data_IF_112600997993
#
_entry.id   IF_112600997993
#
_cell.length_a   1.000
_cell.length_b   1.000
_cell.length_c   1.000
_cell.angle_alpha   90.00
_cell.angle_beta   90.00
_cell.angle_gamma   90.00
#
_symmetry.space_group_name_H-M   'P 1'
#
loop_
_entity.id
_entity.type
_entity.pdbx_description
1 polymer ?
#
# COMPACT_ATOMS: atom_id res chain seq x y z
N UNK A 1 12.03 4.15 1.70
CA UNK A 1 12.02 3.01 2.57
C UNK A 1 13.31 3.00 3.25
N UNK A 2 13.15 2.59 4.22
CA UNK A 2 14.31 1.70 5.21
C UNK A 2 15.48 0.69 4.65
N UNK A 3 16.91 1.49 4.41
CA UNK A 3 17.55 0.63 3.68
C UNK A 3 17.96 -0.93 3.77
N UNK A 4 17.58 -0.66 5.20
CA UNK A 4 17.94 -2.15 5.83
C UNK A 4 16.57 -3.30 5.14
N UNK A 5 15.74 -2.97 4.79
CA UNK A 5 14.41 -3.77 4.14
C UNK A 5 14.89 -4.15 2.89
N UNK A 6 15.56 -3.52 1.90
CA UNK A 6 15.71 -4.10 0.69
C UNK A 6 16.84 -4.99 0.51
N UNK A 7 17.80 -4.29 1.58
CA UNK A 7 18.80 -5.35 1.96
C UNK A 7 18.50 -6.87 2.18
N UNK A 8 17.70 -7.02 3.10
CA UNK A 8 17.28 -8.42 3.73
C UNK A 8 16.03 -8.95 3.10
N UNK A 9 15.72 -8.09 2.10
CA UNK A 9 14.48 -9.18 0.72
C UNK A 9 16.09 -10.25 -0.26
N UNK A 10 16.71 -8.52 -0.55
CA UNK A 10 17.68 -9.13 -1.93
C UNK A 10 18.73 -10.50 -1.38
N UNK A 11 19.30 -10.04 -0.17
CA UNK A 11 19.94 -11.47 0.93
C UNK A 11 18.93 -12.50 0.88
N UNK A 12 17.17 -12.69 1.03
CA UNK A 12 16.91 -13.49 0.94
C UNK A 12 16.79 -14.27 -0.23
N UNK A 13 16.20 -13.46 -1.47
CA UNK A 13 16.23 -13.83 -2.55
C UNK A 13 17.58 -14.63 -3.19
N UNK A 14 18.25 -13.95 -2.94
CA UNK A 14 19.95 -15.12 -2.90
C UNK A 14 19.91 -15.59 -2.61
N UNK A 15 19.87 -15.93 -0.81
CA UNK A 15 20.01 -18.01 -0.46
C UNK A 15 18.62 -18.68 -1.20
N UNK A 16 17.77 -18.17 -2.11
CA UNK A 16 17.16 -19.29 -2.48
C UNK A 16 17.89 -19.13 -4.12
N UNK A 17 18.57 -18.63 -4.60
CA UNK A 17 19.73 -18.51 -5.62
C UNK A 17 19.27 -17.62 -6.17
N UNK A 18 18.59 -16.63 -6.28
CA UNK A 18 17.83 -16.29 -7.24
C UNK A 18 19.36 -14.89 -7.61
N UNK A 19 19.91 -14.05 -8.94
CA UNK A 19 20.43 -13.17 -9.14
C UNK A 19 19.22 -11.91 -8.82
N UNK A 20 19.84 -11.49 -7.92
CA UNK A 20 18.84 -9.86 -7.75
C UNK A 20 19.51 -8.39 -7.90
N UNK A 21 18.97 -7.86 -8.77
CA UNK A 21 19.89 -6.39 -9.18
C UNK A 21 18.53 -5.28 -8.34
N UNK A 22 19.04 -4.57 -7.92
CA UNK A 22 18.47 -3.59 -7.15
C UNK A 22 18.41 -2.11 -7.35
N UNK A 23 17.80 -1.45 -8.36
CA UNK A 23 17.50 0.03 -8.97
C UNK A 23 16.69 0.52 -8.21
N UNK A 24 17.67 2.17 -7.88
CA UNK A 24 16.59 2.58 -7.18
C UNK A 24 15.85 3.44 -8.27
N UNK A 25 14.61 4.04 -7.64
CA UNK A 25 13.93 4.73 -8.33
C UNK A 25 12.96 5.38 -7.63
N UNK A 26 12.94 6.86 -8.58
CA UNK A 26 12.03 8.04 -7.81
C UNK A 26 10.37 7.53 -7.85
N UNK A 27 9.69 7.91 -6.69
CA UNK A 27 8.13 7.75 -6.48
C UNK A 27 7.19 8.19 -7.93
N UNK A 28 7.74 9.01 -8.62
CA UNK A 28 6.86 9.33 -9.94
C UNK A 28 7.44 8.05 -11.13
N UNK A 29 8.52 7.37 -11.01
CA UNK A 29 8.61 6.12 -12.14
C UNK A 29 8.42 4.86 -11.73
N UNK A 30 8.60 4.49 -10.09
CA UNK A 30 8.88 3.22 -9.56
C UNK A 30 7.52 2.10 -10.11
N UNK A 31 6.37 2.98 -10.13
CA UNK A 31 5.92 2.30 -10.99
C UNK A 31 5.66 1.79 -12.54
N UNK A 32 5.95 2.64 -13.30
CA UNK A 32 6.23 2.37 -14.42
C UNK A 32 7.89 1.54 -14.98
N UNK A 33 8.72 1.81 -14.37
CA UNK A 33 9.91 1.35 -14.37
C UNK A 33 9.70 -0.25 -14.80
N UNK A 34 10.22 -1.03 -15.91
CA UNK A 34 10.57 -2.28 -16.34
C UNK A 34 11.41 -3.21 -15.51
N UNK A 35 10.92 -3.82 -13.99
CA UNK A 35 11.14 -4.99 -13.26
C UNK A 35 10.52 -5.34 -12.93
N UNK A 36 11.11 -7.49 -12.46
CA UNK A 36 10.43 -8.22 -12.53
C UNK A 36 9.49 -7.92 -10.86
N UNK A 37 10.35 -7.14 -10.28
CA UNK A 37 9.37 -6.76 -8.68
C UNK A 37 9.86 -5.73 -8.58
N UNK A 38 8.78 -4.85 -7.64
CA UNK A 38 8.58 -3.41 -7.54
C UNK A 38 8.44 -3.64 -5.51
N UNK A 39 9.25 -3.06 -4.96
CA UNK A 39 9.54 -2.85 -3.64
C UNK A 39 8.84 -1.26 -3.38
N UNK A 40 7.42 -1.28 -3.07
CA UNK A 40 7.03 0.01 -2.51
C UNK A 40 6.37 0.21 -1.20
N UNK A 41 6.07 1.56 -0.71
CA UNK A 41 5.83 1.86 0.46
C UNK A 41 4.40 2.88 -0.10
N UNK A 42 3.24 2.05 0.06
CA UNK A 42 1.82 2.55 -0.48
C UNK A 42 0.71 3.17 0.79
N UNK A 43 0.32 4.23 0.52
CA UNK A 43 -1.09 4.52 1.47
C UNK A 43 -1.92 5.23 0.51
N UNK A 44 -3.63 4.68 0.63
CA UNK A 44 -4.33 4.71 0.39
C UNK A 44 -4.62 6.07 0.33
N UNK A 45 -5.56 6.00 -1.42
CA UNK A 45 -6.11 7.99 -1.48
C UNK A 45 -7.11 8.13 -0.41
N UNK A 46 -7.80 6.65 -0.39
CA UNK A 46 -9.49 6.68 0.53
C UNK A 46 -9.02 5.68 1.47
N UNK A 47 -9.38 6.26 2.70
CA UNK A 47 -9.11 5.31 3.51
C UNK A 47 -10.16 4.29 4.24
N UNK A 48 -10.77 3.81 3.36
CA UNK A 48 -11.60 2.86 2.47
C UNK A 48 -11.96 1.32 2.26
N UNK A 49 -11.69 0.26 2.83
CA UNK A 49 -10.69 -1.03 2.46
C UNK A 49 -11.32 -1.49 1.10
N UNK A 50 -13.01 -1.61 0.32
CA UNK A 50 -12.90 -1.53 -1.08
C UNK A 50 -11.97 -0.83 -1.98
N UNK A 51 -12.08 0.82 -1.87
CA UNK A 51 -10.92 1.26 -2.55
C UNK A 51 -9.85 1.39 -2.13
N UNK A 52 -8.91 0.77 -1.42
CA UNK A 52 -7.75 0.72 -0.83
C UNK A 52 -7.33 -0.91 -1.89
N UNK A 53 -8.27 -1.64 -1.67
CA UNK A 53 -7.41 -2.68 -2.38
C UNK A 53 -8.09 -2.22 -4.02
N UNK A 54 -9.33 -1.89 -4.35
CA UNK A 54 -9.22 -1.52 -5.78
C UNK A 54 -7.94 -0.43 -5.65
N UNK A 55 -7.16 0.25 -5.73
CA UNK A 55 -5.92 1.19 -6.36
C UNK A 55 -4.85 0.59 -5.91
N UNK A 56 -4.71 -0.58 -5.49
CA UNK A 56 -3.60 -1.74 -5.32
C UNK A 56 -3.81 -2.68 -6.23
N UNK A 57 -4.32 -3.26 -6.96
CA UNK A 57 -5.15 -3.95 -8.15
C UNK A 57 -4.62 -3.35 -8.99
N UNK A 58 -5.30 -1.95 -9.28
CA UNK A 58 -4.76 -0.98 -10.43
C UNK A 58 -3.35 -0.87 -10.64
N UNK A 59 -2.81 -1.15 -9.68
CA UNK A 59 -0.86 -1.09 -9.81
C UNK A 59 -0.71 -2.15 -10.12
N UNK A 60 -1.13 -3.55 -9.62
CA UNK A 60 -0.62 -4.65 -9.34
C UNK A 60 -1.17 -5.39 -10.68
N UNK A 61 -2.69 -5.11 -11.66
CA UNK A 61 -2.95 -5.77 -13.00
C UNK A 61 -2.94 -6.85 -12.47
N UNK A 62 -4.08 -7.87 -11.70
CA UNK A 62 -4.46 -8.66 -11.25
C UNK A 62 -5.39 -9.54 -13.03
N UNK A 63 -5.23 -11.23 -12.62
CA UNK A 63 -6.30 -11.62 -13.63
C UNK A 63 -7.96 -11.46 -13.50
N UNK A 64 -8.54 -11.43 -14.84
CA UNK A 64 -9.75 -10.87 -14.65
C UNK A 64 -10.69 -11.88 -13.48
N UNK A 65 -10.17 -13.16 -12.71
CA UNK A 65 -11.54 -13.58 -11.76
C UNK A 65 -10.63 -12.29 -10.54
N UNK A 66 -9.61 -12.23 -10.25
CA UNK A 66 -9.64 -11.45 -9.11
C UNK A 66 -10.17 -10.09 -8.74
N UNK A 67 -10.53 -9.23 -10.55
CA UNK A 67 -10.99 -7.85 -11.09
C UNK A 67 -12.62 -8.29 -10.82
N UNK A 68 -13.07 -9.22 -10.54
CA UNK A 68 -14.68 -9.24 -10.58
C UNK A 68 -14.90 -9.58 -9.41
N UNK A 69 -13.83 -10.58 -8.51
CA UNK A 69 -14.65 -10.67 -6.74
C UNK A 69 -14.52 -8.90 -6.07
N UNK A 70 -13.77 -8.29 -6.63
CA UNK A 70 -13.27 -7.09 -6.10
C UNK A 70 -14.37 -6.07 -6.72
N UNK A 71 -14.80 -6.25 -7.95
CA UNK A 71 -16.40 -5.37 -8.45
C UNK A 71 -17.43 -6.14 -7.78
N UNK A 72 -17.54 -7.32 -7.45
CA UNK A 72 -18.75 -7.78 -6.65
C UNK A 72 -18.55 -7.23 -5.68
N UNK A 73 -17.20 -7.03 -4.58
CA UNK A 73 -17.21 -6.46 -3.30
C UNK A 73 -18.04 -5.17 -3.02
N UNK A 74 -16.97 -4.25 -4.20
CA UNK A 74 -17.36 -2.72 -4.33
C UNK A 74 -19.14 -2.89 -4.44
N UNK A 75 -19.44 -3.40 -5.35
CA UNK A 75 -21.39 -3.17 -5.65
C UNK A 75 -22.06 -4.02 -4.15
N UNK A 76 -21.37 -4.39 -3.48
CA UNK A 76 -22.38 -4.96 -2.39
C UNK A 76 -22.69 -4.47 -0.92
N UNK A 77 -24.23 -3.76 -1.15
CA UNK A 77 -24.53 -3.02 -0.08
C UNK A 77 -24.91 -3.17 1.77
N UNK A 78 -25.10 -4.71 1.59
CA UNK A 78 -25.24 -5.20 3.39
C UNK A 78 -23.75 -5.40 3.18
N UNK A 79 -23.29 -4.66 4.65
CA UNK A 79 -22.18 -4.46 5.06
C UNK A 79 -21.16 -5.80 5.56
N UNK A 80 -22.21 -6.82 6.06
CA UNK A 80 -21.78 -8.10 6.65
C UNK A 80 -20.88 -8.62 5.09
N UNK A 81 -22.10 -8.73 4.23
CA UNK A 81 -21.76 -9.50 2.87
C UNK A 81 -20.40 -9.00 2.53
N UNK A 82 -20.57 -7.18 2.32
CA UNK A 82 -19.05 -6.60 1.57
C UNK A 82 -17.84 -6.94 2.28
N UNK A 83 -17.76 -7.11 3.59
CA UNK A 83 -16.68 -7.16 4.09
C UNK A 83 -16.40 -9.02 3.86
N UNK A 84 -16.99 -10.12 4.22
CA UNK A 84 -16.61 -11.39 3.16
C UNK A 84 -16.12 -11.44 1.83
N UNK A 85 -16.99 -10.49 1.18
CA UNK A 85 -16.09 -10.55 -0.35
C UNK A 85 -15.15 -9.98 -0.60
N UNK A 86 -14.54 -8.66 0.01
CA UNK A 86 -13.39 -8.29 0.32
C UNK A 86 -12.55 -9.16 0.51
N UNK A 87 -12.78 -10.34 1.80
CA UNK A 87 -11.85 -11.01 2.70
C UNK A 87 -11.13 -11.80 1.28
N UNK A 88 -12.50 -12.41 0.28
CA UNK A 88 -11.82 -13.10 -0.69
C UNK A 88 -11.21 -12.43 -1.90
N UNK A 89 -11.48 -11.39 -1.92
CA UNK A 89 -10.86 -10.25 -3.13
C UNK A 89 -9.61 -10.18 -2.66
N UNK A 90 -9.36 -10.08 -1.61
CA UNK A 90 -7.89 -9.76 -1.13
C UNK A 90 -7.59 -11.51 -1.15
N UNK A 91 -7.88 -12.33 -0.95
CA UNK A 91 -7.11 -13.63 -0.51
C UNK A 91 -6.85 -14.17 -2.64
N UNK A 92 -7.99 -13.79 -3.59
CA UNK A 92 -6.97 -13.93 -4.73
C UNK A 92 -6.46 -13.12 -5.27
N UNK A 93 -5.93 -11.67 -4.95
CA UNK A 93 -5.09 -10.74 -5.22
C UNK A 93 -3.97 -11.58 -4.62
N UNK A 94 -3.49 -11.93 -3.92
CA UNK A 94 -2.55 -12.50 -2.69
C UNK A 94 -2.03 -13.65 -3.23
N UNK A 95 -3.01 -14.86 -3.92
CA UNK A 95 -2.89 -16.36 -4.49
C UNK A 95 -2.22 -16.15 -5.87
N UNK A 96 -1.98 -14.91 -6.83
CA UNK A 96 -1.63 -14.45 -7.82
C UNK A 96 -0.29 -14.21 -7.79
N UNK A 97 0.21 -13.86 -6.24
CA UNK A 97 1.66 -13.15 -5.84
C UNK A 97 1.68 -11.79 -6.85
N UNK A 98 0.61 -11.32 -6.58
CA UNK A 98 0.72 -10.02 -8.02
C UNK A 98 0.78 -8.77 -6.92
N UNK A 99 0.67 -8.92 -5.33
CA UNK A 99 1.01 -8.45 -4.41
C UNK A 99 1.47 -9.02 -2.91
N UNK A 100 2.53 -8.75 -2.43
CA UNK A 100 2.94 -9.63 -1.29
C UNK A 100 3.38 -7.96 -0.30
N UNK A 101 2.47 -8.39 0.70
CA UNK A 101 2.36 -7.02 2.05
C UNK A 101 3.75 -8.11 2.84
N UNK A 102 4.60 -6.84 3.06
CA UNK A 102 5.77 -7.06 3.81
C UNK A 102 5.12 -7.04 5.43
N UNK A 103 4.61 -5.64 5.55
CA UNK A 103 4.10 -4.98 6.94
C UNK A 103 3.74 -3.78 6.67
N UNK A 104 3.17 -3.39 7.83
CA UNK A 104 2.33 -1.84 8.09
C UNK A 104 2.73 -0.74 8.89
N UNK A 105 3.25 0.23 8.53
CA UNK A 105 4.61 1.02 8.92
C UNK A 105 3.73 2.14 9.69
N UNK A 106 3.68 2.53 10.96
CA UNK A 106 3.01 3.64 11.53
C UNK A 106 3.47 4.77 10.69
N UNK A 107 2.80 5.65 10.44
CA UNK A 107 3.09 7.15 10.52
C UNK A 107 3.29 7.94 11.45
N UNK A 108 4.02 8.47 11.40
CA UNK A 108 3.91 9.65 13.15
C UNK A 108 4.47 11.02 12.78
N UNK A 109 3.81 12.04 13.31
CA UNK A 109 4.39 12.93 13.03
C UNK A 109 4.75 13.69 14.24
N UNK A 110 5.97 14.23 14.26
CA UNK A 110 6.34 15.07 15.44
C UNK A 110 6.37 16.98 14.96
N UNK A 111 5.97 17.63 15.94
CA UNK A 111 5.56 19.12 15.80
C UNK A 111 7.11 19.69 16.16
N UNK A 112 7.43 20.97 15.71
CA UNK A 112 8.62 21.44 16.54
C UNK A 112 7.80 22.10 17.71
N UNK A 113 8.36 22.48 18.53
CA UNK A 113 8.00 23.42 19.66
C UNK A 113 6.89 24.55 19.24
N UNK A 114 5.61 25.12 19.92
CA UNK A 114 4.21 26.26 19.32
C UNK A 114 4.01 25.84 18.42
N UNK A 115 4.02 24.75 17.73
CA UNK A 115 2.69 23.90 16.35
C UNK A 115 2.44 23.12 16.98
N UNK A 116 0.87 23.38 17.02
CA UNK A 116 -0.41 23.33 17.47
C UNK A 116 -1.28 22.51 16.57
N UNK A 117 -2.23 21.46 17.10
CA UNK A 117 -2.87 21.18 16.23
C UNK A 117 -3.10 20.09 14.57
N UNK A 118 -1.71 20.38 14.37
CA UNK A 118 -1.52 19.26 13.16
C UNK A 118 -1.19 17.65 13.62
N UNK A 119 -2.00 17.30 12.96
CA UNK A 119 -2.72 15.33 13.36
C UNK A 119 -2.02 14.94 11.77
N UNK A 120 -1.80 13.44 12.08
CA UNK A 120 -2.22 12.59 10.86
C UNK A 120 -3.19 11.81 10.62
N UNK A 121 -4.11 11.52 9.73
CA UNK A 121 -5.55 10.82 9.43
C UNK A 121 -5.13 9.62 8.97
N UNK A 122 -6.58 8.91 9.37
CA UNK A 122 -6.04 7.03 9.06
C UNK A 122 -5.51 6.99 8.05
N UNK A 123 -5.10 8.03 6.76
CA UNK A 123 -4.67 7.49 5.35
C UNK A 123 -3.01 8.06 5.56
N UNK A 124 -2.63 8.17 6.78
CA UNK A 124 -0.98 8.51 7.35
C UNK A 124 -0.96 10.08 6.42
N UNK A 125 -2.25 11.14 6.27
CA UNK A 125 -1.78 12.34 5.88
C UNK A 125 -1.48 13.83 6.64
N UNK A 126 -1.04 13.97 6.27
CA UNK A 126 -0.65 15.03 7.83
C UNK A 126 -1.96 16.32 7.25
N UNK A 127 -2.55 16.47 8.45
CA UNK A 127 -4.03 17.27 8.00
C UNK A 127 -3.65 18.55 9.22
N UNK A 128 -3.74 19.95 8.14
CA UNK A 128 -3.40 20.99 9.32
C UNK A 128 -4.33 22.05 9.20
N UNK A 129 -5.81 21.71 9.07
CA UNK A 129 -6.84 22.42 8.92
C UNK A 129 -7.22 23.48 10.02
N UNK A 130 -6.67 23.08 11.06
CA UNK A 130 -7.22 23.25 12.51
C UNK A 130 -5.66 23.81 13.37
N UNK A 131 -4.28 23.55 12.53
CA UNK A 131 -3.18 23.81 12.74
C UNK A 131 -2.59 24.92 12.90
N UNK A 132 -2.12 25.71 14.14
CA UNK A 132 -1.74 27.03 14.05
C UNK A 132 -0.31 26.88 14.80
N UNK A 133 0.40 28.48 14.95
CA UNK A 133 1.38 28.64 15.39
C UNK A 133 1.37 29.33 16.32
N UNK A 134 2.55 29.14 17.67
CA UNK A 134 2.45 30.01 18.40
C UNK A 134 3.52 31.20 18.14
N UNK A 135 2.64 32.77 18.70
CA UNK A 135 3.44 33.44 18.08
C UNK A 135 4.86 33.85 19.26
#
# INVERSE_FOLDING_TARGET
>A
MPPVASQRIVAHLTTLGLRVGVVPSSPATVVAAPTHARLVMWSPEVPEAGLALAELAALARPDPAAREELAGALDETEPSRRRARLHRAEAALRSEWVLAPLASVPVSYRARSGVHDATIDLGGRLVLEDAWVEP
#
